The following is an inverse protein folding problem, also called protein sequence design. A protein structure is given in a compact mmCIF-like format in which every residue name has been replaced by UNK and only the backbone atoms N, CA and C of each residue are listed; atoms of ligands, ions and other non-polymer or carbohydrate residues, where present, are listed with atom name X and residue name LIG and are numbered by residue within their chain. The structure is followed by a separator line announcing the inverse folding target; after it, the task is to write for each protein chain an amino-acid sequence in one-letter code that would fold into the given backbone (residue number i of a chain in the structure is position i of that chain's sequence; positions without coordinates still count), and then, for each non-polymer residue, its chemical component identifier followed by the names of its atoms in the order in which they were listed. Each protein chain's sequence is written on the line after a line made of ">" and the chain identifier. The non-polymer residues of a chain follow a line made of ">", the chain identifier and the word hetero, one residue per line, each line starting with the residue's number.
data_IF_524928291526
#
_entry.id   IF_524928291526
#
_cell.length_a   1.000
_cell.length_b   1.000
_cell.length_c   1.000
_cell.angle_alpha   90.00
_cell.angle_beta   90.00
_cell.angle_gamma   90.00
#
_symmetry.space_group_name_H-M   'P 1'
#
loop_
_entity.id
_entity.type
_entity.pdbx_description
1 polymer ?
#
# COMPACT_ATOMS: atom_id res chain seq x y z
N UNK A 1 7.86 -14.76 52.23
CA UNK A 1 8.56 -15.04 51.18
C UNK A 1 7.64 -14.79 49.58
N UNK A 2 7.12 -13.94 48.68
CA UNK A 2 6.84 -13.91 47.77
C UNK A 2 6.82 -13.51 46.28
N UNK A 3 8.37 -12.83 46.60
CA UNK A 3 8.69 -11.41 45.68
C UNK A 3 8.68 -11.83 44.44
N UNK A 4 9.72 -13.50 44.20
CA UNK A 4 10.58 -13.67 42.94
C UNK A 4 9.44 -14.82 41.88
N UNK A 5 8.09 -15.21 42.51
CA UNK A 5 6.86 -15.70 41.27
C UNK A 5 6.27 -14.47 40.72
N UNK A 6 6.02 -13.65 41.44
CA UNK A 6 5.36 -12.37 40.87
C UNK A 6 6.28 -11.70 39.85
N UNK A 7 7.77 -11.60 39.75
CA UNK A 7 8.52 -10.61 38.89
C UNK A 7 8.88 -12.08 37.72
N UNK A 8 8.49 -13.40 37.98
CA UNK A 8 9.12 -14.09 36.56
C UNK A 8 7.52 -14.21 36.08
N UNK A 9 6.71 -13.76 36.24
CA UNK A 9 5.22 -13.69 35.30
C UNK A 9 5.30 -12.39 34.89
N UNK A 10 5.68 -11.20 35.02
CA UNK A 10 5.97 -9.94 34.43
C UNK A 10 7.04 -10.41 33.27
N UNK A 11 7.94 -11.12 33.52
CA UNK A 11 8.76 -11.28 32.53
C UNK A 11 8.81 -12.42 31.30
N UNK A 12 7.49 -13.14 31.27
CA UNK A 12 7.00 -13.93 30.81
C UNK A 12 5.90 -13.32 29.44
N UNK A 13 5.27 -12.07 30.09
CA UNK A 13 4.41 -11.67 28.53
C UNK A 13 5.38 -10.78 27.61
N UNK A 14 5.84 -11.42 26.93
CA UNK A 14 6.25 -10.67 25.55
C UNK A 14 5.50 -10.93 24.25
N UNK A 15 4.24 -10.90 25.04
CA UNK A 15 3.02 -10.76 23.41
C UNK A 15 2.52 -8.95 23.83
N UNK A 16 2.77 -7.78 22.75
CA UNK A 16 2.41 -6.65 22.82
C UNK A 16 0.74 -6.91 23.06
N UNK A 17 0.48 -6.10 23.91
CA UNK A 17 -1.06 -5.82 24.38
C UNK A 17 -2.17 -5.01 23.14
N UNK A 18 -1.37 -5.07 22.13
CA UNK A 18 -2.14 -4.66 20.78
C UNK A 18 -3.01 -6.10 20.67
N UNK A 19 -3.74 -5.83 20.56
CA UNK A 19 -5.19 -6.43 19.98
C UNK A 19 -5.76 -6.50 18.07
N UNK A 20 -4.64 -5.40 18.26
CA UNK A 20 -4.49 -4.96 16.25
C UNK A 20 -4.13 -5.89 15.41
N UNK A 21 -4.99 -6.64 14.73
CA UNK A 21 -4.76 -7.89 13.44
C UNK A 21 -5.56 -8.78 14.32
N UNK A 22 -5.72 -9.01 15.83
CA UNK A 22 -6.00 -10.34 16.09
C UNK A 22 -7.83 -10.66 15.58
N UNK A 23 -8.48 -11.64 15.06
CA UNK A 23 -9.60 -11.88 14.91
C UNK A 23 -10.29 -11.42 15.82
N UNK A 24 -11.46 -10.92 15.41
CA UNK A 24 -12.72 -9.97 16.21
C UNK A 24 -13.75 -11.36 16.42
N UNK A 25 -14.17 -11.78 17.38
CA UNK A 25 -14.63 -12.89 17.64
C UNK A 25 -15.67 -12.90 16.93
N UNK A 26 -16.63 -13.96 16.36
CA UNK A 26 -17.45 -14.64 15.39
C UNK A 26 -18.29 -15.41 15.92
N UNK A 27 -19.76 -15.32 15.90
CA UNK A 27 -20.58 -16.82 15.98
C UNK A 27 -21.00 -17.69 14.80
N UNK A 28 -19.87 -17.73 14.10
CA UNK A 28 -20.05 -18.79 12.48
C UNK A 28 -19.04 -19.80 12.68
N UNK A 29 -19.78 -21.00 12.37
CA UNK A 29 -18.81 -22.29 12.14
C UNK A 29 -17.41 -22.16 11.96
N UNK A 30 -16.44 -22.57 12.38
CA UNK A 30 -15.48 -22.67 12.49
C UNK A 30 -15.11 -23.58 10.82
N UNK A 31 -14.84 -22.92 9.79
CA UNK A 31 -14.56 -23.17 8.73
C UNK A 31 -12.66 -23.87 8.42
N UNK A 32 -12.46 -24.81 7.65
CA UNK A 32 -11.18 -25.12 7.26
C UNK A 32 -10.05 -24.26 7.47
N UNK A 33 -10.23 -23.42 6.85
CA UNK A 33 -9.10 -21.88 5.89
C UNK A 33 -8.53 -21.18 7.40
N UNK A 34 -9.60 -21.31 8.96
CA UNK A 34 -9.18 -20.59 10.14
C UNK A 34 -7.78 -20.94 10.70
N UNK A 35 -7.17 -21.82 10.82
CA UNK A 35 -5.71 -21.71 10.58
C UNK A 35 -4.62 -21.11 10.05
N UNK A 36 -4.95 -21.31 8.95
CA UNK A 36 -4.18 -20.41 7.58
C UNK A 36 -4.22 -18.51 7.52
N UNK A 37 -5.63 -18.42 7.68
CA UNK A 37 -6.08 -16.79 8.34
C UNK A 37 -5.10 -16.93 9.36
N UNK A 38 -5.52 -17.32 10.76
CA UNK A 38 -4.63 -17.02 11.75
C UNK A 38 -3.03 -16.91 11.59
N UNK A 39 -2.61 -17.98 10.81
CA UNK A 39 -1.04 -17.37 10.75
C UNK A 39 -0.99 -16.37 9.99
N UNK A 40 -1.56 -15.78 8.78
CA UNK A 40 -1.25 -14.74 8.38
C UNK A 40 -1.53 -13.62 8.90
N UNK A 41 -2.21 -13.43 9.73
CA UNK A 41 -2.64 -12.37 10.71
C UNK A 41 -1.35 -12.30 11.93
N UNK A 42 -1.05 -13.13 12.24
CA UNK A 42 0.28 -13.02 13.11
C UNK A 42 1.70 -13.22 12.22
N UNK A 43 1.67 -13.34 10.63
CA UNK A 43 2.70 -12.83 9.96
C UNK A 43 2.20 -11.49 10.40
N UNK A 44 1.23 -10.29 9.86
CA UNK A 44 0.82 -9.02 9.72
C UNK A 44 0.49 -8.48 11.52
N UNK A 45 0.59 -9.08 12.43
CA UNK A 45 1.08 -8.48 13.23
C UNK A 45 2.65 -8.24 13.69
N UNK A 46 3.44 -9.06 13.56
CA UNK A 46 4.79 -9.11 13.17
C UNK A 46 4.88 -7.76 12.34
N UNK A 47 4.98 -8.21 11.34
CA UNK A 47 4.88 -7.08 10.12
C UNK A 47 3.52 -6.49 9.34
N UNK A 48 3.52 -5.45 10.09
CA UNK A 48 1.84 -4.87 9.00
C UNK A 48 2.66 -4.60 7.66
N UNK A 49 3.14 -4.50 7.07
CA UNK A 49 3.47 -4.04 5.64
C UNK A 49 4.55 -5.59 4.96
N UNK A 50 3.77 -6.58 5.32
CA UNK A 50 4.10 -7.74 4.86
C UNK A 50 3.01 -7.65 4.03
N UNK A 51 3.15 -7.17 2.27
CA UNK A 51 2.25 -7.13 1.13
C UNK A 51 2.16 -8.69 0.94
N UNK A 52 2.44 -9.56 0.97
CA UNK A 52 2.04 -10.97 0.60
C UNK A 52 1.32 -11.69 1.70
N UNK A 53 1.58 -11.56 3.01
CA UNK A 53 0.89 -11.69 3.81
C UNK A 53 -0.63 -11.23 3.35
N UNK A 54 -1.09 -9.76 3.42
CA UNK A 54 -1.65 -8.82 3.40
C UNK A 54 -3.03 -9.26 2.38
N UNK A 55 -1.64 -9.43 0.72
CA UNK A 55 -2.56 -10.14 -0.34
C UNK A 55 -3.57 -11.23 0.24
N UNK A 56 -2.60 -12.19 0.70
CA UNK A 56 -3.03 -14.07 1.13
C UNK A 56 -4.51 -13.49 1.76
N UNK A 57 -4.23 -12.51 2.95
CA UNK A 57 -5.20 -12.19 3.89
C UNK A 57 -6.74 -11.55 3.37
N UNK A 58 -6.31 -10.70 2.43
CA UNK A 58 -7.06 -9.98 1.49
C UNK A 58 -7.99 -10.97 0.46
N UNK A 59 -7.35 -12.01 0.03
CA UNK A 59 -8.13 -12.84 -0.76
C UNK A 59 -8.83 -13.98 0.20
N UNK A 60 -8.91 -14.16 1.10
CA UNK A 60 -9.12 -15.04 1.98
C UNK A 60 -10.69 -14.49 2.36
N UNK A 61 -10.52 -13.33 2.80
CA UNK A 61 -11.69 -12.24 3.52
C UNK A 61 -12.62 -12.06 1.70
N UNK A 62 -11.96 -11.90 0.95
CA UNK A 62 -12.57 -11.89 -0.20
C UNK A 62 -13.96 -13.00 -0.58
N UNK A 63 -13.18 -14.37 -0.60
CA UNK A 63 -13.80 -15.38 -0.70
C UNK A 63 -14.68 -15.73 0.12
N UNK A 64 -14.25 -15.01 1.23
CA UNK A 64 -15.70 -15.44 2.50
C UNK A 64 -16.72 -14.64 2.49
N UNK A 65 -16.58 -13.34 1.37
CA UNK A 65 -17.13 -12.22 1.75
C UNK A 65 -18.28 -12.82 0.47
N UNK A 66 -17.87 -13.16 -0.67
CA UNK A 66 -18.95 -13.31 -1.83
C UNK A 66 -19.72 -14.94 -1.60
N UNK A 67 -19.15 -15.71 -0.45
CA UNK A 67 -19.83 -16.96 -0.29
C UNK A 67 -21.20 -16.34 0.50
N UNK A 68 -20.85 -15.88 1.39
CA UNK A 68 -22.05 -14.94 1.70
C UNK A 68 -23.35 -14.07 1.36
N UNK A 69 -22.91 -14.08 0.27
CA UNK A 69 -23.85 -13.22 -0.70
C UNK A 69 -25.05 -14.05 -1.67
N UNK A 70 -24.63 -15.30 -1.64
CA UNK A 70 -25.33 -16.54 -2.17
C UNK A 70 -26.72 -15.90 -2.30
N UNK A 71 -27.43 -16.09 -3.08
CA UNK A 71 -28.73 -15.68 -3.96
C UNK A 71 -29.01 -16.45 -4.83
N UNK A 72 -30.21 -17.41 -4.39
CA UNK A 72 -30.74 -18.39 -5.34
C UNK A 72 -31.54 -18.29 -6.58
N UNK A 73 -31.51 -17.18 -7.48
CA UNK A 73 -32.51 -16.88 -7.85
C UNK A 73 -31.88 -16.31 -9.56
N UNK A 74 -31.48 -17.49 -10.39
CA UNK A 74 -31.25 -17.38 -12.28
C UNK A 74 -31.46 -16.53 -12.54
N UNK A 75 -32.42 -15.63 -11.79
CA UNK A 75 -32.66 -14.39 -13.18
C UNK A 75 -31.92 -13.18 -12.41
N UNK A 76 -31.77 -12.57 -11.34
CA UNK A 76 -30.73 -11.93 -10.70
C UNK A 76 -29.30 -11.77 -10.61
N UNK A 77 -28.53 -12.68 -12.16
CA UNK A 77 -27.19 -12.99 -12.04
C UNK A 77 -26.01 -11.83 -11.96
N UNK A 78 -26.63 -10.73 -12.97
CA UNK A 78 -25.76 -9.36 -12.85
C UNK A 78 -25.56 -8.62 -11.85
N UNK A 79 -26.59 -8.37 -11.16
CA UNK A 79 -26.87 -7.75 -9.83
C UNK A 79 -26.43 -8.34 -8.37
N UNK A 80 -26.58 -10.08 -8.68
CA UNK A 80 -25.70 -10.94 -7.98
C UNK A 80 -23.73 -10.88 -7.91
N UNK A 81 -23.58 -10.76 -9.01
CA UNK A 81 -21.91 -10.55 -9.20
C UNK A 81 -21.50 -9.10 -8.80
N UNK A 82 -22.59 -8.28 -9.13
CA UNK A 82 -22.05 -6.71 -8.69
C UNK A 82 -21.85 -6.80 -6.97
N UNK A 83 -22.78 -7.25 -6.34
CA UNK A 83 -23.09 -7.17 -4.83
C UNK A 83 -21.91 -8.16 -4.30
N UNK A 84 -21.36 -9.47 -5.00
CA UNK A 84 -20.39 -10.27 -4.67
C UNK A 84 -19.12 -9.21 -4.51
N UNK A 85 -18.99 -8.05 -5.55
CA UNK A 85 -17.69 -7.34 -5.65
C UNK A 85 -17.11 -6.84 -4.85
N UNK A 86 -18.49 -5.97 -4.52
CA UNK A 86 -18.66 -4.76 -3.26
C UNK A 86 -18.71 -5.31 -2.04
N UNK A 87 -19.56 -6.74 -2.17
CA UNK A 87 -19.14 -7.46 -0.46
C UNK A 87 -17.42 -7.48 -0.09
N UNK A 88 -17.10 -8.40 -1.51
CA UNK A 88 -15.82 -8.95 -1.43
C UNK A 88 -14.51 -7.19 -1.29
N UNK A 89 -15.00 -6.19 -1.90
CA UNK A 89 -14.28 -4.90 -1.30
C UNK A 89 -14.56 -3.89 -0.24
N UNK A 90 -15.78 -4.17 0.34
CA UNK A 90 -15.86 -3.80 1.64
C UNK A 90 -15.43 -4.96 2.83
N UNK A 91 -15.16 -6.16 2.21
CA UNK A 91 -14.14 -6.92 3.60
C UNK A 91 -12.83 -6.62 3.57
N UNK A 92 -12.26 -6.56 2.19
CA UNK A 92 -10.92 -5.67 2.44
C UNK A 92 -11.02 -4.64 2.79
N UNK A 93 -11.62 -3.77 2.30
CA UNK A 93 -11.44 -2.01 3.31
C UNK A 93 -11.37 -2.42 4.71
N UNK A 94 -12.66 -3.14 5.61
CA UNK A 94 -12.40 -3.55 6.73
C UNK A 94 -11.39 -3.83 7.39
N UNK A 95 -10.98 -5.00 6.83
CA UNK A 95 -9.47 -5.28 6.90
C UNK A 95 -8.74 -4.76 6.81
N UNK A 96 -8.70 -3.50 6.07
CA UNK A 96 -7.16 -2.77 5.72
C UNK A 96 -7.25 -1.29 7.19
N UNK A 97 -8.60 -1.30 7.32
CA UNK A 97 -8.79 -0.27 8.30
C UNK A 97 -8.39 -0.49 9.82
N UNK A 98 -8.55 -2.00 9.82
CA UNK A 98 -7.98 -2.64 11.16
C UNK A 98 -6.70 -2.86 11.21
N UNK A 99 -6.03 -2.88 9.83
CA UNK A 99 -4.56 -2.79 9.71
C UNK A 99 -3.95 -1.35 10.04
N UNK A 100 -4.57 -0.02 9.77
CA UNK A 100 -3.83 0.91 9.22
C UNK A 100 -3.90 1.96 10.43
N UNK A 101 -4.59 0.79 11.68
CA UNK A 101 -4.62 1.20 13.36
C UNK A 101 -3.34 1.52 13.58
N UNK A 102 -2.32 0.75 13.37
CA UNK A 102 -1.00 0.10 13.72
C UNK A 102 -0.29 1.22 13.06
N UNK A 103 0.48 2.17 14.16
CA UNK A 103 1.49 3.12 13.44
C UNK A 103 2.55 2.98 12.62
N UNK A 104 2.92 1.74 12.37
CA UNK A 104 4.07 1.30 11.62
C UNK A 104 3.68 0.54 10.41
N UNK A 105 2.26 0.61 10.28
CA UNK A 105 1.40 0.57 9.14
C UNK A 105 1.17 0.96 7.77
N UNK A 106 1.68 1.43 6.43
CA UNK A 106 1.93 2.21 5.64
C UNK A 106 1.09 0.95 4.62
N UNK A 107 1.07 -0.07 4.54
CA UNK A 107 0.95 -0.92 3.31
C UNK A 107 -0.73 -1.26 3.37
N UNK A 108 -1.23 -0.76 4.41
CA UNK A 108 -2.89 -0.85 4.56
C UNK A 108 -3.52 0.11 4.10
N UNK A 109 -2.87 1.39 4.42
CA UNK A 109 -3.17 2.95 3.86
C UNK A 109 -3.17 2.59 2.29
N UNK A 110 -2.60 2.60 1.82
CA UNK A 110 -2.14 2.09 0.37
C UNK A 110 -3.32 1.39 -0.29
N UNK A 111 -3.55 -0.03 0.62
CA UNK A 111 -4.94 -0.87 0.08
C UNK A 111 -5.88 0.35 0.03
N UNK A 112 -6.09 0.94 1.51
CA UNK A 112 -7.14 2.13 1.72
C UNK A 112 -7.56 3.03 0.91
N UNK A 113 -6.50 3.34 -0.13
CA UNK A 113 -6.24 4.39 -1.04
C UNK A 113 -6.62 3.96 -2.08
N UNK A 114 -6.14 3.04 -2.18
CA UNK A 114 -6.82 1.79 -4.16
C UNK A 114 -7.68 2.01 -4.01
N UNK A 115 -8.56 1.22 -2.91
CA UNK A 115 -10.26 1.38 -2.80
C UNK A 115 -10.91 2.37 -2.98
N UNK A 116 -10.17 3.69 -1.92
CA UNK A 116 -11.14 5.01 -2.14
C UNK A 116 -10.97 6.10 -3.81
N UNK A 117 -9.67 5.39 -4.58
CA UNK A 117 -9.65 6.40 -5.50
C UNK A 117 -10.80 7.08 -6.46
N UNK A 118 -11.49 5.82 -6.75
CA UNK A 118 -12.79 6.32 -7.44
C UNK A 118 -13.93 6.73 -6.42
N UNK A 119 -14.10 7.24 -5.56
CA UNK A 119 -15.25 7.83 -4.70
C UNK A 119 -14.56 8.62 -3.51
N UNK A 120 -13.68 8.67 -3.40
CA UNK A 120 -12.97 9.71 -2.49
C UNK A 120 -11.27 10.16 -2.93
N UNK A 121 -11.11 10.52 -3.70
CA UNK A 121 -9.70 10.60 -3.92
C UNK A 121 -9.07 11.56 -3.16
N UNK A 122 -9.91 12.32 -2.66
CA UNK A 122 -9.08 13.58 -1.49
C UNK A 122 -8.69 12.58 -0.20
N UNK A 123 -9.31 11.80 0.37
CA UNK A 123 -9.23 11.30 1.08
C UNK A 123 -7.93 10.22 1.02
N UNK A 124 -8.04 9.47 -0.42
CA UNK A 124 -6.79 8.82 -0.85
C UNK A 124 -5.85 9.12 -0.50
N UNK A 125 -5.44 10.11 -1.58
CA UNK A 125 -3.99 11.19 -1.37
C UNK A 125 -4.10 11.07 0.17
N UNK A 126 -4.85 11.99 0.75
CA UNK A 126 -4.31 11.48 2.09
C UNK A 126 -4.08 10.51 3.19
N UNK A 127 -4.42 9.50 2.77
CA UNK A 127 -4.16 8.06 3.13
C UNK A 127 -2.66 7.78 2.53
N UNK A 128 -2.48 8.05 1.37
CA UNK A 128 -1.12 8.22 0.86
C UNK A 128 -0.06 8.68 1.20
N UNK A 129 -0.62 9.97 1.68
CA UNK A 129 0.33 11.16 2.53
C UNK A 129 1.11 10.40 3.75
N UNK A 130 0.09 10.32 4.36
CA UNK A 130 -0.02 9.37 5.95
C UNK A 130 0.94 7.72 5.52
N UNK A 131 0.40 7.00 4.54
CA UNK A 131 1.49 6.03 4.74
C UNK A 131 3.22 6.26 4.00
N UNK A 132 3.49 7.01 3.61
CA UNK A 132 4.75 8.18 2.87
C UNK A 132 5.52 8.22 4.31
N UNK A 133 4.57 9.26 5.08
CA UNK A 133 5.40 9.68 6.23
C UNK A 133 5.32 8.68 7.29
N UNK A 134 5.08 7.25 7.63
CA UNK A 134 5.24 6.34 8.31
C UNK A 134 6.45 5.47 7.75
N UNK A 135 6.91 5.60 6.39
CA UNK A 135 7.95 4.66 6.29
C UNK A 135 9.49 5.57 5.54
N UNK A 136 10.12 4.99 6.30
CA UNK A 136 11.47 6.15 6.30
C UNK A 136 12.43 5.92 4.92
N UNK A 137 11.51 4.10 4.62
CA UNK A 137 12.95 4.16 3.48
C UNK A 137 12.25 4.57 2.68
N UNK A 138 11.50 5.21 2.02
CA UNK A 138 10.63 5.69 0.62
C UNK A 138 9.60 4.35 0.23
N UNK A 139 9.38 3.30 0.82
CA UNK A 139 8.74 2.05 -0.29
C UNK A 139 6.98 2.37 -0.27
N UNK A 140 6.83 2.75 0.56
CA UNK A 140 5.31 3.53 0.69
C UNK A 140 5.32 4.49 0.12
N UNK A 141 6.51 5.47 -0.34
CA UNK A 141 6.31 6.78 -1.40
C UNK A 141 6.16 6.04 -2.81
N UNK A 142 6.84 5.14 -3.26
CA UNK A 142 6.77 4.41 -4.30
C UNK A 142 5.57 3.65 -4.86
N UNK A 143 5.36 2.96 -3.74
CA UNK A 143 3.57 2.42 -4.01
C UNK A 143 2.71 3.31 -4.06
N UNK A 144 2.55 4.75 -3.39
CA UNK A 144 1.63 5.85 -3.65
C UNK A 144 1.76 6.57 -5.16
N UNK A 145 3.07 6.97 -5.32
CA UNK A 145 2.85 7.48 -6.46
C UNK A 145 3.03 6.53 -7.46
N UNK A 146 3.40 5.24 -7.49
CA UNK A 146 2.70 4.52 -8.30
C UNK A 146 0.95 3.97 -8.57
N UNK A 147 0.77 4.34 -7.56
CA UNK A 147 -1.01 3.72 -7.43
C UNK A 147 -1.81 5.41 -7.94
N UNK A 148 -0.50 6.72 -7.90
CA UNK A 148 -1.94 7.51 -8.54
C UNK A 148 -1.76 7.56 -10.22
N UNK A 149 -0.28 7.22 -10.30
CA UNK A 149 0.00 7.44 -11.69
C UNK A 149 -0.74 6.16 -12.69
N UNK A 150 -0.73 4.88 -12.30
CA UNK A 150 -1.70 4.05 -12.84
C UNK A 150 -2.89 4.03 -12.79
N UNK A 151 -3.61 4.87 -11.88
CA UNK A 151 -4.92 5.88 -11.86
C UNK A 151 -5.10 6.84 -12.58
N UNK A 152 -4.50 7.06 -13.47
CA UNK A 152 -4.44 8.75 -14.13
C UNK A 152 -3.97 9.92 -13.68
N UNK A 153 -3.61 9.79 -12.64
CA UNK A 153 -3.61 10.75 -11.49
C UNK A 153 -1.91 11.16 -11.30
N UNK A 154 -1.28 11.60 -12.52
CA UNK A 154 0.58 11.64 -12.45
C UNK A 154 0.74 12.64 -11.68
N UNK A 155 -0.23 14.47 -12.53
CA UNK A 155 -0.29 15.61 -11.47
C UNK A 155 -0.29 14.63 -10.19
N UNK A 156 -0.70 14.47 -9.13
CA UNK A 156 -0.98 14.25 -7.66
C UNK A 156 -0.08 13.28 -7.64
N UNK A 157 0.77 12.15 -8.13
CA UNK A 157 1.61 11.36 -7.94
C UNK A 157 2.99 12.52 -7.95
N UNK A 158 3.37 12.70 -9.04
CA UNK A 158 4.15 14.65 -8.56
C UNK A 158 4.27 15.07 -7.33
N UNK A 159 2.73 15.65 -7.09
CA UNK A 159 3.16 16.44 -6.09
C UNK A 159 3.30 15.77 -4.96
N UNK A 160 2.74 14.61 -4.62
CA UNK A 160 2.95 14.08 -3.60
C UNK A 160 4.46 13.36 -3.39
N UNK A 161 5.05 12.95 -4.40
CA UNK A 161 6.73 12.91 -4.56
C UNK A 161 7.51 14.08 -4.13
N UNK A 162 7.19 14.99 -4.86
CA UNK A 162 8.06 16.41 -4.51
C UNK A 162 7.73 17.08 -3.11
N UNK A 163 6.64 16.44 -2.71
CA UNK A 163 6.13 17.33 -0.86
C UNK A 163 7.36 16.34 0.34
N UNK A 164 7.34 14.84 -0.45
CA UNK A 164 7.53 13.52 0.10
C UNK A 164 9.07 12.89 0.46
N UNK A 165 9.58 13.10 -1.08
CA UNK A 165 10.76 12.31 -1.43
C UNK A 165 11.71 13.58 -0.50
N UNK A 166 12.87 12.54 -0.23
CA UNK A 166 14.58 12.65 0.46
C UNK A 166 15.33 12.25 -0.04
N UNK A 167 15.98 12.62 -1.48
CA UNK A 167 16.98 12.19 -2.21
C UNK A 167 18.23 11.67 -1.52
N UNK A 168 18.65 11.67 -0.32
CA UNK A 168 19.56 11.26 0.10
C UNK A 168 19.32 10.29 1.40
N UNK A 169 17.84 9.92 1.60
CA UNK A 169 17.23 9.06 2.70
C UNK A 169 16.79 7.93 2.15
N UNK A 170 15.96 7.94 0.90
CA UNK A 170 15.05 7.48 0.33
C UNK A 170 15.63 6.44 -0.94
N UNK A 171 15.49 5.28 -1.08
CA UNK A 171 16.04 4.36 -1.98
C UNK A 171 16.05 4.82 -3.52
N UNK A 172 16.47 5.39 -4.59
CA UNK A 172 16.28 5.62 -5.53
C UNK A 172 15.35 5.11 -6.26
N UNK A 173 14.98 4.56 -6.19
CA UNK A 173 13.12 4.26 -6.52
C UNK A 173 12.48 5.18 -6.27
N UNK A 174 12.44 5.63 -5.43
CA UNK A 174 11.43 6.85 -5.23
C UNK A 174 11.49 8.06 -6.58
N UNK A 175 12.87 7.84 -6.36
CA UNK A 175 12.95 9.46 -7.76
C UNK A 175 12.41 8.86 -9.16
N UNK A 176 12.98 7.67 -9.29
CA UNK A 176 12.01 6.66 -10.35
C UNK A 176 11.05 7.48 -10.82
N UNK A 177 9.95 7.08 -9.61
CA UNK A 177 8.58 7.14 -9.89
C UNK A 177 8.60 8.68 -10.01
N UNK A 178 9.00 9.57 -9.19
CA UNK A 178 9.09 11.03 -9.06
C UNK A 178 9.03 11.46 -10.91
N UNK A 179 10.32 11.26 -11.27
CA UNK A 179 10.40 11.19 -12.90
C UNK A 179 9.59 10.78 -13.40
N UNK A 180 9.27 9.92 -13.90
CA UNK A 180 8.00 8.84 -14.51
C UNK A 180 6.80 9.63 -14.20
N UNK A 181 6.47 10.31 -13.21
CA UNK A 181 5.12 10.85 -12.94
C UNK A 181 5.18 12.57 -13.46
N UNK A 182 6.30 13.06 -13.49
CA UNK A 182 6.76 14.29 -14.09
C UNK A 182 6.89 13.74 -15.42
N UNK A 183 7.25 12.69 -16.10
CA UNK A 183 6.57 12.59 -18.11
C UNK A 183 5.13 12.65 -18.31
N UNK A 184 4.79 11.64 -16.96
CA UNK A 184 3.23 11.74 -17.22
C UNK A 184 2.18 12.69 -17.39
N UNK A 185 2.93 13.70 -16.29
CA UNK A 185 2.07 14.86 -16.25
C UNK A 185 2.14 16.11 -17.65
N UNK A 186 3.31 16.10 -17.96
CA UNK A 186 4.27 16.97 -19.10
C UNK A 186 4.82 17.05 -18.86
N UNK A 187 5.47 17.53 -17.50
CA UNK A 187 6.28 17.88 -17.11
C UNK A 187 7.58 17.96 -17.06
N UNK A 188 8.59 17.79 -18.72
CA UNK A 188 9.56 17.38 -19.20
C UNK A 188 10.76 18.41 -18.32
N UNK A 189 10.52 19.71 -18.11
CA UNK A 189 11.66 20.10 -17.18
C UNK A 189 11.20 19.63 -15.68
N UNK A 190 10.54 19.45 -14.81
CA UNK A 190 10.64 18.85 -13.54
C UNK A 190 11.09 17.88 -13.65
N UNK A 191 11.15 16.59 -14.64
CA UNK A 191 12.05 15.56 -15.22
C UNK A 191 13.24 15.36 -14.96
N UNK A 192 13.76 15.98 -15.68
CA UNK A 192 14.96 16.46 -16.04
C UNK A 192 15.53 17.03 -14.76
N UNK A 193 15.10 17.88 -13.76
CA UNK A 193 15.54 18.53 -12.41
C UNK A 193 15.07 17.33 -11.33
N UNK A 194 14.25 15.95 -11.69
CA UNK A 194 14.19 15.11 -10.23
C UNK A 194 15.36 14.24 -10.69
N UNK A 195 15.57 13.90 -12.18
CA UNK A 195 16.94 13.28 -12.65
C UNK A 195 17.67 13.69 -12.05
N UNK A 196 18.31 14.92 -12.05
CA UNK A 196 19.24 15.22 -11.27
C UNK A 196 19.56 15.29 -10.12
N UNK A 197 18.56 15.35 -9.37
CA UNK A 197 18.59 14.87 -7.74
C UNK A 197 18.72 13.92 -7.00
N UNK A 198 18.81 12.75 -8.37
CA UNK A 198 19.39 11.29 -8.26
C UNK A 198 20.41 11.36 -7.84
N UNK A 199 21.93 12.46 -8.13
CA UNK A 199 22.67 12.51 -8.08
C UNK A 199 23.05 12.48 -6.52
N UNK A 200 22.03 12.99 -5.79
CA UNK A 200 22.29 13.09 -4.09
C UNK A 200 21.65 11.51 -3.41
N UNK A 201 21.86 10.76 -3.99
CA UNK A 201 21.48 9.49 -3.30
C UNK A 201 22.95 9.01 -2.76
N UNK A 202 23.23 7.91 -1.15
CA UNK A 202 24.11 8.11 -1.29
C UNK A 202 24.52 6.07 -2.07
N UNK A 203 23.19 5.43 -2.84
CA UNK A 203 23.67 4.39 -3.68
C UNK A 203 23.74 4.51 -4.85
N UNK A 204 24.99 5.05 -4.95
CA UNK A 204 25.59 5.03 -6.82
C UNK A 204 25.07 4.17 -7.65
N UNK A 205 25.40 2.48 -6.99
CA UNK A 205 24.97 1.68 -8.07
C UNK A 205 23.81 1.58 -8.44
N UNK A 206 22.69 1.54 -7.51
CA UNK A 206 21.38 1.09 -8.10
C UNK A 206 20.78 2.66 -9.00
N UNK A 207 21.38 4.04 -8.52
CA UNK A 207 21.32 5.16 -9.57
C UNK A 207 21.75 4.96 -10.96
N UNK A 208 22.63 4.14 -10.78
CA UNK A 208 23.35 3.75 -12.28
C UNK A 208 22.96 3.01 -13.33
N UNK A 209 21.85 2.02 -12.02
CA UNK A 209 21.53 0.74 -13.06
C UNK A 209 19.66 1.60 -13.68
N UNK A 210 19.12 2.56 -12.99
CA UNK A 210 17.98 3.28 -13.18
C UNK A 210 17.97 4.42 -14.13
N UNK A 211 19.35 5.48 -14.20
CA UNK A 211 19.43 6.39 -15.02
C UNK A 211 19.15 6.25 -16.16
N UNK A 212 20.22 5.66 -17.11
CA UNK A 212 20.30 5.04 -18.40
C UNK A 212 18.32 5.19 -19.11
N UNK A 213 17.52 4.31 -18.53
CA UNK A 213 15.91 4.22 -18.71
C UNK A 213 15.59 5.59 -18.66
N UNK A 214 15.69 6.07 -17.94
CA UNK A 214 14.87 7.33 -17.27
C UNK A 214 15.50 8.66 -18.23
N UNK A 215 16.93 8.61 -18.57
CA UNK A 215 17.35 9.52 -19.82
C UNK A 215 16.56 9.25 -21.13
N UNK A 216 16.50 7.73 -21.41
CA UNK A 216 15.56 7.64 -22.91
C UNK A 216 14.73 7.51 -22.79
N UNK A 217 13.70 7.83 -21.38
CA UNK A 217 12.21 7.78 -21.55
C UNK A 217 12.21 9.93 -21.29
N UNK A 218 13.02 10.56 -21.17
CA UNK A 218 12.90 11.98 -21.21
C UNK A 218 13.50 12.23 -23.07
N UNK A 219 14.37 12.14 -23.26
CA UNK A 219 14.80 12.51 -24.93
C UNK A 219 13.66 11.73 -25.94
N UNK A 220 13.09 10.70 -25.46
CA UNK A 220 11.83 10.16 -26.18
C UNK A 220 10.29 11.21 -26.06
N UNK A 221 10.56 11.92 -24.94
CA UNK A 221 9.85 12.82 -24.92
C UNK A 221 9.59 14.40 -25.04
N UNK A 222 11.14 14.66 -24.99
CA UNK A 222 11.41 15.82 -26.23
C UNK A 222 11.29 16.07 -27.85
N UNK A 223 11.62 14.62 -28.42
CA UNK A 223 11.47 14.20 -29.57
C UNK A 223 10.18 14.84 -30.14
N UNK A 224 9.43 13.81 -29.12
CA UNK A 224 7.88 14.35 -29.12
C UNK A 224 7.22 15.96 -29.49
N UNK A 225 7.60 16.80 -28.19
CA UNK A 225 7.52 17.98 -28.43
C UNK A 225 7.63 18.73 -29.25
N UNK A 226 9.08 18.42 -29.88
CA UNK A 226 9.98 18.96 -31.08
C UNK A 226 8.96 18.50 -32.16
N UNK A 227 8.37 17.71 -32.41
CA UNK A 227 7.68 17.51 -33.86
C UNK A 227 6.32 17.71 -33.83
N UNK A 228 5.55 18.24 -33.20
CA UNK A 228 4.56 18.74 -33.29
C UNK A 228 4.46 20.47 -33.27
#
# INVERSE_FOLDING_TARGET
>A
MALMPRLRQLMRRNHSASTIGTRRPTKGDRRGDTLHEDALRAMLVDDPNNIRAFQALSEVVRRRAADSTHNEDPLAAEVADHEKQRAADLAVWALAEELAGNPRAWYPLVELARLSLDDDPEAAIRRLATAADRDPSGEALVEAISTLRDAGQPVEGLGLGVGHWRAKEHTPEVGRQVVLAALEADRLFDARHHLDSLSYSPDKRAVAKIRPELEKAIAQAEQKLSGT
#
